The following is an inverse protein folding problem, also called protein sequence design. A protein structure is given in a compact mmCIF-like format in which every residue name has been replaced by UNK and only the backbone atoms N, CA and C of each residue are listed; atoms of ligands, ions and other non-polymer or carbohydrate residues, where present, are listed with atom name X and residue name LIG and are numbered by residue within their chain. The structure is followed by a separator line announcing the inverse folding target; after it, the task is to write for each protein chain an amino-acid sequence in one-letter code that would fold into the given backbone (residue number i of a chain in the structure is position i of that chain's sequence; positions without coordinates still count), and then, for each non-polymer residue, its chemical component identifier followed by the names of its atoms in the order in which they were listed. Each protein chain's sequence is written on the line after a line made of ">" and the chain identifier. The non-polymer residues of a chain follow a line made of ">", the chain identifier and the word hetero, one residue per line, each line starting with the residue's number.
data_IF_586031704901
#
_entry.id   IF_586031704901
#
_cell.length_a   1.000
_cell.length_b   1.000
_cell.length_c   1.000
_cell.angle_alpha   90.00
_cell.angle_beta   90.00
_cell.angle_gamma   90.00
#
_symmetry.space_group_name_H-M   'P 1'
#
loop_
_entity.id
_entity.type
_entity.pdbx_description
1 polymer ?
#
# COMPACT_ATOMS: atom_id res chain seq x y z
N UNK A 1 32.49 44.61 18.98
CA UNK A 1 32.64 43.24 18.48
C UNK A 1 32.40 42.25 19.47
N UNK A 2 31.55 41.81 20.23
CA UNK A 2 31.40 40.34 20.83
C UNK A 2 30.25 40.15 20.86
N UNK A 3 30.14 38.72 19.96
CA UNK A 3 28.69 37.89 20.06
C UNK A 3 28.68 37.00 21.23
N UNK A 4 27.37 37.95 22.06
CA UNK A 4 27.56 36.93 23.22
C UNK A 4 26.26 35.64 22.69
N UNK A 5 26.86 34.32 24.06
CA UNK A 5 26.00 33.54 23.29
C UNK A 5 24.42 32.87 23.24
N UNK A 6 23.71 32.51 22.71
CA UNK A 6 22.33 31.95 22.61
C UNK A 6 22.65 30.85 23.64
N UNK A 7 21.82 30.93 24.58
CA UNK A 7 21.29 29.79 25.39
C UNK A 7 19.22 30.00 25.33
N UNK A 8 19.04 29.24 24.11
CA UNK A 8 17.76 29.35 24.01
C UNK A 8 17.39 27.73 23.56
N UNK A 9 17.94 26.55 24.48
CA UNK A 9 18.11 25.35 23.95
C UNK A 9 17.20 24.63 25.01
N UNK A 10 16.33 24.65 25.13
CA UNK A 10 15.68 23.63 26.24
C UNK A 10 13.96 24.09 26.81
N UNK A 11 13.50 25.17 26.13
CA UNK A 11 11.91 25.30 26.55
C UNK A 11 10.79 25.06 25.46
N UNK A 12 11.89 24.42 24.01
CA UNK A 12 10.82 24.64 22.55
C UNK A 12 10.47 22.81 22.94
N UNK A 13 10.94 22.27 23.09
CA UNK A 13 10.78 20.62 23.43
C UNK A 13 9.52 20.11 24.11
N UNK A 14 8.58 21.18 25.00
CA UNK A 14 7.66 21.04 25.80
C UNK A 14 6.36 21.56 25.03
N UNK A 15 6.77 22.72 23.96
CA UNK A 15 5.19 22.96 23.59
C UNK A 15 4.90 22.73 22.21
N UNK A 16 5.06 21.41 21.84
CA UNK A 16 4.66 20.76 20.70
C UNK A 16 4.02 19.75 20.16
N UNK A 17 3.58 19.56 21.69
CA UNK A 17 2.12 18.52 22.06
C UNK A 17 1.16 19.05 22.39
N UNK A 18 0.86 20.22 22.43
CA UNK A 18 -0.52 21.26 22.29
C UNK A 18 -1.34 21.61 21.46
N UNK A 19 -0.60 21.81 20.01
CA UNK A 19 -1.11 22.22 19.09
C UNK A 19 -2.26 21.29 18.06
N UNK A 20 -2.53 20.35 18.66
CA UNK A 20 -3.98 19.71 17.68
C UNK A 20 -5.03 18.76 19.24
N UNK A 21 -5.72 19.93 19.35
CA UNK A 21 -6.77 19.10 19.87
C UNK A 21 -7.93 18.69 18.58
N UNK A 22 -7.37 17.98 18.36
CA UNK A 22 -8.66 16.86 17.45
C UNK A 22 -8.63 16.37 19.24
N UNK A 23 -10.02 16.69 19.20
CA UNK A 23 -10.94 16.22 20.00
C UNK A 23 -10.38 14.47 20.70
N UNK A 24 -9.86 14.00 21.48
CA UNK A 24 -9.71 12.63 21.08
C UNK A 24 -10.52 12.52 22.36
N UNK A 25 -11.20 11.14 21.29
CA UNK A 25 -12.91 10.58 21.69
C UNK A 25 -12.49 10.12 22.89
N UNK A 26 -13.11 10.11 23.73
CA UNK A 26 -12.79 9.68 25.30
C UNK A 26 -14.22 8.45 24.81
N UNK A 27 -13.89 6.67 24.94
CA UNK A 27 -15.15 6.08 25.05
C UNK A 27 -15.08 4.78 26.43
N UNK A 28 -16.39 4.64 26.51
CA UNK A 28 -15.95 3.57 28.00
C UNK A 28 -16.50 2.27 27.64
N UNK A 29 -15.11 1.20 27.95
CA UNK A 29 -15.56 -0.23 27.65
C UNK A 29 -16.00 -0.89 28.41
N UNK A 30 -17.11 -1.73 28.54
CA UNK A 30 -17.40 -2.46 29.54
C UNK A 30 -17.52 -4.03 28.83
N UNK A 31 -17.21 -5.17 29.43
CA UNK A 31 -17.32 -6.51 29.00
C UNK A 31 -19.40 -6.95 28.58
N UNK A 32 -20.37 -6.14 29.23
CA UNK A 32 -21.44 -6.15 29.19
C UNK A 32 -21.92 -5.26 27.91
N UNK A 33 -21.14 -4.25 27.15
CA UNK A 33 -21.15 -3.18 26.74
C UNK A 33 -20.90 -3.66 25.23
N UNK A 34 -19.42 -4.38 25.31
CA UNK A 34 -18.79 -5.27 24.23
C UNK A 34 -19.83 -5.98 23.99
N UNK A 35 -20.37 -7.05 24.58
CA UNK A 35 -20.77 -8.52 23.86
C UNK A 35 -22.56 -8.24 23.19
N UNK A 36 -23.27 -6.44 23.81
CA UNK A 36 -23.93 -6.40 23.54
C UNK A 36 -23.99 -5.84 21.85
N UNK A 37 -22.76 -5.10 21.65
CA UNK A 37 -22.32 -4.55 20.00
C UNK A 37 -22.17 -5.80 19.68
N UNK A 38 -21.23 -6.82 19.81
CA UNK A 38 -21.11 -7.56 19.02
C UNK A 38 -22.29 -8.80 18.68
N UNK A 39 -23.24 -8.79 19.70
CA UNK A 39 -24.27 -9.47 19.36
C UNK A 39 -25.35 -9.01 18.63
N UNK A 40 -25.74 -7.42 18.40
CA UNK A 40 -26.46 -6.32 17.51
C UNK A 40 -26.06 -6.56 16.18
N UNK A 41 -24.89 -6.37 16.34
CA UNK A 41 -23.81 -6.30 14.77
C UNK A 41 -23.30 -6.92 13.95
N UNK A 42 -22.86 -8.25 14.57
CA UNK A 42 -22.42 -9.27 13.88
C UNK A 42 -20.95 -9.07 13.77
N UNK A 43 -20.37 -8.53 14.83
CA UNK A 43 -18.99 -7.91 14.46
C UNK A 43 -18.20 -9.02 15.08
N UNK A 44 -18.13 -10.06 14.29
CA UNK A 44 -17.37 -11.21 14.90
C UNK A 44 -16.03 -11.90 14.95
N UNK A 45 -15.47 -10.98 13.92
CA UNK A 45 -13.91 -11.12 13.23
C UNK A 45 -13.51 -10.17 13.83
N UNK A 46 -12.63 -9.43 15.14
CA UNK A 46 -11.66 -8.61 15.30
C UNK A 46 -10.80 -9.27 16.70
N UNK A 47 -9.31 -8.63 16.45
CA UNK A 47 -8.81 -9.00 17.59
C UNK A 47 -8.05 -7.51 18.57
N UNK A 48 -8.23 -8.03 19.66
CA UNK A 48 -7.62 -7.11 20.33
C UNK A 48 -5.89 -7.10 20.98
N UNK A 49 -5.01 -6.24 20.52
CA UNK A 49 -3.54 -6.83 20.48
C UNK A 49 -2.68 -5.37 21.52
N UNK A 50 -2.60 -6.19 23.13
CA UNK A 50 -1.67 -5.09 23.59
C UNK A 50 -0.46 -4.43 22.80
N UNK A 51 -0.42 -2.91 23.49
CA UNK A 51 0.79 -2.49 22.66
C UNK A 51 1.39 -1.71 23.58
N UNK A 52 2.77 -1.59 23.67
CA UNK A 52 4.10 -0.60 24.03
C UNK A 52 3.94 0.09 23.56
N UNK A 53 4.35 1.35 23.98
CA UNK A 53 4.85 2.99 23.28
C UNK A 53 6.40 2.65 23.83
N UNK A 54 7.35 2.25 23.71
CA UNK A 54 8.50 2.36 23.50
C UNK A 54 10.25 2.79 22.55
N UNK A 55 11.15 2.96 23.07
CA UNK A 55 12.33 2.83 22.06
C UNK A 55 12.37 1.94 21.78
N UNK A 56 12.61 1.80 20.39
CA UNK A 56 13.34 0.96 19.58
C UNK A 56 14.28 1.11 18.98
N UNK A 57 15.62 -0.10 18.60
CA UNK A 57 16.52 0.45 17.96
C UNK A 57 16.30 -0.03 15.83
N UNK A 58 16.99 0.80 15.37
CA UNK A 58 16.68 0.50 13.92
C UNK A 58 18.18 1.07 13.12
N UNK A 59 18.41 0.17 12.05
CA UNK A 59 19.31 1.11 11.20
C UNK A 59 18.93 1.56 9.92
N UNK A 60 19.53 2.97 9.90
CA UNK A 60 18.39 3.99 8.74
C UNK A 60 19.68 3.38 7.48
N UNK A 61 18.84 3.50 6.23
CA UNK A 61 19.33 3.53 5.12
C UNK A 61 19.92 4.83 4.53
N UNK A 62 21.04 4.88 4.10
CA UNK A 62 21.59 6.09 3.84
C UNK A 62 21.93 5.76 2.28
N UNK A 63 22.11 6.84 1.89
CA UNK A 63 23.06 7.26 0.24
C UNK A 63 24.40 6.78 0.80
N UNK A 64 25.11 5.94 0.00
CA UNK A 64 25.99 5.24 -0.14
C UNK A 64 26.25 4.69 -1.96
N UNK A 65 27.21 3.79 -1.78
CA UNK A 65 27.77 3.11 -2.90
C UNK A 65 27.09 1.95 -3.01
N UNK A 66 26.71 1.04 -3.54
CA UNK A 66 26.43 -0.18 -4.01
C UNK A 66 27.05 -1.31 -4.87
N UNK A 67 27.56 -2.26 -5.11
CA UNK A 67 27.79 -3.05 -6.20
C UNK A 67 26.74 -2.58 -7.28
N UNK A 68 27.41 -1.84 -8.42
CA UNK A 68 26.53 -2.28 -10.11
C UNK A 68 25.66 -3.14 -10.46
N UNK A 69 24.31 -2.91 -10.41
CA UNK A 69 23.67 -4.45 -11.00
C UNK A 69 24.42 -5.19 -12.11
N UNK A 70 24.93 -3.92 -13.41
CA UNK A 70 25.57 -4.43 -14.78
C UNK A 70 27.07 -4.95 -14.20
N UNK A 71 27.94 -4.21 -13.17
CA UNK A 71 29.02 -5.01 -12.63
C UNK A 71 28.46 -6.67 -12.28
N UNK A 72 27.84 -6.70 -11.14
CA UNK A 72 27.44 -8.09 -11.07
C UNK A 72 27.49 -8.85 -12.15
N UNK A 73 26.74 -8.62 -12.76
CA UNK A 73 26.39 -9.36 -13.61
C UNK A 73 27.55 -9.98 -14.83
N UNK A 74 28.01 -8.74 -15.04
CA UNK A 74 29.49 -9.09 -15.28
C UNK A 74 30.20 -10.08 -15.16
N UNK A 75 30.71 -10.14 -13.39
CA UNK A 75 31.14 -11.08 -12.62
C UNK A 75 30.48 -12.37 -12.93
N UNK A 76 28.91 -12.27 -12.39
CA UNK A 76 28.49 -13.89 -12.38
C UNK A 76 28.86 -14.52 -14.05
N UNK A 77 28.62 -13.91 -14.93
CA UNK A 77 28.99 -14.15 -16.66
C UNK A 77 30.27 -14.86 -16.67
N UNK A 78 31.67 -14.16 -16.18
CA UNK A 78 32.96 -14.25 -15.86
C UNK A 78 33.23 -15.31 -15.22
N UNK A 79 32.68 -15.63 -14.47
CA UNK A 79 32.72 -16.76 -13.53
C UNK A 79 32.37 -18.12 -14.34
N UNK A 80 31.28 -18.03 -15.02
CA UNK A 80 30.69 -18.73 -16.40
C UNK A 80 31.66 -19.39 -17.58
N UNK A 81 32.63 -18.34 -17.57
CA UNK A 81 33.48 -18.93 -18.57
C UNK A 81 34.83 -19.42 -18.29
N UNK A 82 35.02 -19.20 -16.76
CA UNK A 82 36.34 -19.28 -16.50
C UNK A 82 36.88 -20.50 -16.22
N UNK A 83 36.31 -21.86 -16.51
CA UNK A 83 36.57 -23.52 -16.27
C UNK A 83 36.92 -23.40 -17.88
N UNK A 84 36.51 -23.29 -19.23
CA UNK A 84 36.06 -23.33 -20.54
C UNK A 84 37.68 -22.78 -20.69
N UNK A 85 38.16 -21.26 -19.85
CA UNK A 85 39.07 -20.41 -20.44
C UNK A 85 40.08 -21.17 -19.90
N UNK A 86 40.23 -21.78 -18.73
CA UNK A 86 41.40 -22.37 -17.86
C UNK A 86 41.91 -23.67 -18.53
N UNK A 87 40.89 -24.36 -18.88
CA UNK A 87 41.21 -25.47 -19.63
C UNK A 87 41.58 -25.30 -21.33
N UNK A 88 41.14 -24.42 -22.18
CA UNK A 88 42.13 -23.98 -23.21
C UNK A 88 43.60 -23.07 -23.40
N UNK A 89 43.50 -22.42 -21.68
CA UNK A 89 45.22 -22.26 -22.03
C UNK A 89 45.80 -23.09 -21.44
N UNK A 90 45.32 -24.10 -20.51
CA UNK A 90 46.30 -25.82 -20.09
C UNK A 90 46.47 -25.87 -21.16
N UNK A 91 45.46 -26.57 -22.31
CA UNK A 91 45.91 -27.18 -23.32
C UNK A 91 46.12 -26.49 -24.85
N UNK A 92 47.01 -25.24 -24.36
CA UNK A 92 47.49 -24.72 -25.29
C UNK A 92 49.20 -25.02 -25.25
N UNK A 93 49.14 -25.03 -23.91
CA UNK A 93 50.62 -24.74 -23.08
C UNK A 93 50.91 -26.21 -23.17
N UNK A 94 50.04 -27.34 -23.03
CA UNK A 94 50.40 -28.65 -22.78
C UNK A 94 50.67 -29.09 -24.37
N UNK A 95 49.86 -28.46 -25.63
CA UNK A 95 50.84 -28.31 -27.15
C UNK A 95 51.90 -27.86 -27.51
N UNK A 96 52.13 -26.75 -26.89
CA UNK A 96 53.53 -25.92 -26.90
C UNK A 96 54.08 -27.27 -26.48
N UNK A 97 54.26 -27.67 -25.12
CA UNK A 97 55.09 -28.72 -24.69
C UNK A 97 55.26 -30.31 -25.65
N UNK A 98 53.98 -30.28 -26.58
CA UNK A 98 54.39 -31.65 -27.23
C UNK A 98 55.09 -31.27 -28.23
N UNK A 99 55.19 -30.35 -29.08
CA UNK A 99 56.16 -28.75 -30.00
C UNK A 99 57.73 -29.51 -29.71
N UNK A 100 57.82 -29.19 -28.77
CA UNK A 100 59.07 -28.53 -28.15
C UNK A 100 59.67 -29.74 -27.65
N UNK A 101 58.82 -31.24 -27.18
CA UNK A 101 59.42 -32.87 -27.08
C UNK A 101 60.02 -33.37 -28.03
N UNK A 102 59.12 -33.34 -29.12
CA UNK A 102 59.21 -33.43 -30.40
C UNK A 102 60.31 -32.83 -31.13
N UNK A 103 61.02 -31.54 -31.50
CA UNK A 103 61.67 -31.34 -31.43
C UNK A 103 63.31 -31.53 -30.83
N UNK A 104 63.15 -32.15 -29.16
CA UNK A 104 64.40 -32.69 -28.72
C UNK A 104 64.45 -34.10 -28.99
N UNK A 105 63.35 -34.92 -29.36
CA UNK A 105 63.21 -36.24 -30.08
C UNK A 105 64.35 -35.65 -31.21
N UNK A 106 63.70 -35.14 -32.33
CA UNK A 106 64.39 -34.87 -33.74
C UNK A 106 65.78 -34.71 -33.51
N UNK A 107 66.32 -33.50 -32.76
CA UNK A 107 68.00 -32.80 -32.22
C UNK A 107 68.55 -34.09 -32.02
N UNK A 108 68.36 -34.94 -31.07
CA UNK A 108 68.61 -35.65 -30.02
C UNK A 108 69.45 -37.00 -30.63
N UNK A 109 71.64 -36.83 -29.93
CA UNK A 109 72.00 -37.74 -30.62
C UNK A 109 72.32 -39.16 -29.53
N UNK A 110 71.26 -39.06 -28.68
CA UNK A 110 70.88 -39.99 -27.92
C UNK A 110 70.77 -40.91 -28.46
N UNK A 111 70.54 -42.79 -27.62
CA UNK A 111 70.16 -44.09 -28.55
C UNK A 111 68.40 -43.91 -28.14
N UNK A 112 67.81 -44.31 -29.20
CA UNK A 112 66.65 -44.25 -29.42
C UNK A 112 65.65 -44.32 -28.44
N UNK A 113 65.88 -45.71 -27.13
CA UNK A 113 65.19 -46.24 -26.43
C UNK A 113 64.95 -45.39 -25.22
N UNK A 114 66.05 -43.89 -25.44
CA UNK A 114 66.35 -42.89 -24.17
C UNK A 114 65.27 -41.98 -24.97
N UNK A 115 65.26 -41.14 -26.16
CA UNK A 115 64.49 -40.20 -26.16
C UNK A 115 63.00 -40.14 -26.75
N UNK A 116 62.93 -42.10 -27.22
CA UNK A 116 61.39 -42.45 -27.22
C UNK A 116 60.49 -41.58 -26.00
N UNK A 117 60.87 -41.37 -25.14
CA UNK A 117 60.08 -41.56 -23.59
C UNK A 117 59.69 -39.85 -24.08
N UNK A 118 60.05 -38.71 -24.77
CA UNK A 118 59.59 -37.83 -25.18
C UNK A 118 58.47 -38.11 -26.10
N UNK A 119 58.44 -39.06 -27.14
CA UNK A 119 56.90 -39.27 -27.88
C UNK A 119 56.06 -40.18 -26.87
N UNK A 120 56.12 -40.47 -26.05
CA UNK A 120 55.74 -41.34 -25.16
C UNK A 120 54.73 -39.76 -24.69
N UNK A 121 55.44 -39.47 -23.94
CA UNK A 121 54.74 -37.80 -23.31
C UNK A 121 53.91 -37.56 -24.30
N UNK A 122 54.09 -37.19 -25.42
CA UNK A 122 53.49 -36.66 -26.51
C UNK A 122 52.53 -37.47 -27.12
N UNK A 123 51.81 -38.59 -26.78
CA UNK A 123 50.90 -39.53 -27.11
C UNK A 123 50.37 -39.50 -26.44
N UNK A 124 50.56 -39.54 -24.90
CA UNK A 124 49.74 -39.15 -24.08
C UNK A 124 49.06 -37.94 -23.82
N UNK A 125 49.27 -36.48 -24.18
CA UNK A 125 48.68 -35.46 -24.28
C UNK A 125 47.84 -35.37 -25.42
N UNK A 126 48.50 -35.89 -26.50
CA UNK A 126 47.77 -36.12 -27.71
C UNK A 126 45.89 -36.88 -27.44
N UNK A 127 46.25 -37.60 -26.81
CA UNK A 127 45.17 -38.88 -26.59
C UNK A 127 44.30 -38.16 -25.39
N UNK A 128 44.45 -37.40 -24.31
CA UNK A 128 44.03 -36.40 -23.18
C UNK A 128 43.61 -35.61 -24.24
N UNK A 129 43.17 -35.10 -24.84
CA UNK A 129 42.80 -33.95 -25.80
C UNK A 129 42.18 -34.68 -27.09
N UNK A 130 41.90 -35.79 -27.46
CA UNK A 130 41.70 -36.45 -28.30
C UNK A 130 42.06 -35.98 -30.07
N UNK A 131 43.35 -35.65 -29.86
CA UNK A 131 44.14 -35.07 -30.57
C UNK A 131 44.45 -36.18 -32.77
N UNK A 132 43.88 -35.87 -33.36
CA UNK A 132 44.38 -37.26 -34.63
C UNK A 132 44.64 -36.50 -35.52
N UNK A 133 46.36 -36.85 -35.64
CA UNK A 133 47.01 -36.05 -37.42
C UNK A 133 46.78 -36.65 -37.87
N UNK A 134 46.52 -36.65 -39.34
CA UNK A 134 46.23 -37.09 -40.49
C UNK A 134 47.71 -36.76 -41.24
N UNK A 135 48.37 -37.80 -41.52
CA UNK A 135 49.35 -37.29 -42.46
C UNK A 135 49.08 -38.26 -44.26
N UNK A 136 49.92 -38.09 -44.94
CA UNK A 136 49.71 -38.98 -46.34
C UNK A 136 51.07 -39.86 -46.12
N UNK A 137 50.48 -40.96 -46.52
CA UNK A 137 51.36 -42.38 -47.07
C UNK A 137 52.32 -42.25 -47.98
N UNK A 138 53.52 -42.12 -47.53
CA UNK A 138 54.38 -41.50 -48.89
C UNK A 138 55.21 -42.94 -49.36
N UNK A 139 55.00 -44.42 -48.68
CA UNK A 139 55.25 -45.49 -48.85
C UNK A 139 54.66 -46.01 -50.32
N UNK A 140 53.49 -45.41 -50.47
CA UNK A 140 53.08 -45.52 -52.09
C UNK A 140 53.34 -44.73 -53.03
N UNK A 141 54.73 -43.96 -53.61
CA UNK A 141 55.51 -43.88 -53.95
C UNK A 141 56.68 -44.29 -54.47
N UNK A 142 57.30 -44.96 -53.91
CA UNK A 142 58.15 -45.83 -53.75
C UNK A 142 57.83 -47.10 -54.77
N UNK A 143 56.61 -47.76 -54.23
CA UNK A 143 56.42 -48.67 -55.30
C UNK A 143 56.27 -48.63 -56.65
N UNK A 144 55.95 -47.41 -56.98
CA UNK A 144 54.83 -47.12 -58.33
C UNK A 144 56.05 -46.08 -59.69
N UNK A 145 56.94 -45.50 -58.99
CA UNK A 145 58.06 -44.57 -59.64
C UNK A 145 58.66 -45.77 -60.56
N UNK A 146 58.45 -47.16 -60.80
CA UNK A 146 59.00 -48.42 -61.59
C UNK A 146 58.29 -48.69 -62.63
N UNK A 147 56.95 -48.59 -63.05
CA UNK A 147 56.09 -48.62 -63.92
C UNK A 147 55.08 -47.65 -64.02
N UNK A 148 55.13 -46.28 -64.85
CA UNK A 148 53.74 -46.16 -65.85
C UNK A 148 54.03 -44.99 -66.32
N UNK A 149 54.56 -44.64 -67.69
CA UNK A 149 54.60 -43.61 -68.62
C UNK A 149 52.87 -43.05 -68.72
N UNK A 150 51.65 -42.70 -68.33
CA UNK A 150 50.37 -42.44 -68.56
C UNK A 150 49.97 -42.03 -67.14
N UNK A 151 49.48 -40.60 -67.31
CA UNK A 151 48.75 -39.57 -66.19
C UNK A 151 47.18 -40.03 -65.74
N UNK A 152 47.28 -40.40 -64.38
CA UNK A 152 46.62 -40.42 -63.39
C UNK A 152 47.60 -39.92 -62.50
N UNK A 153 46.76 -38.90 -61.21
CA UNK A 153 47.03 -38.22 -60.08
C UNK A 153 46.29 -39.16 -59.21
N UNK A 154 47.13 -40.21 -58.73
CA UNK A 154 46.47 -40.82 -57.79
C UNK A 154 46.86 -39.82 -56.75
N UNK A 155 45.64 -39.83 -55.44
CA UNK A 155 45.46 -38.82 -54.25
C UNK A 155 46.00 -40.42 -53.26
N UNK A 156 47.46 -39.68 -52.99
CA UNK A 156 48.14 -40.21 -51.26
C UNK A 156 46.64 -40.49 -50.15
N UNK A 157 46.65 -41.95 -50.11
CA UNK A 157 46.34 -42.40 -48.64
C UNK A 157 46.18 -41.47 -47.27
N UNK A 158 45.37 -40.99 -46.58
CA UNK A 158 45.19 -40.26 -45.77
C UNK A 158 45.50 -41.43 -44.56
N UNK A 159 46.88 -41.58 -44.08
CA UNK A 159 46.98 -42.34 -42.33
C UNK A 159 46.88 -41.48 -41.06
N UNK A 160 46.49 -41.94 -39.89
CA UNK A 160 46.64 -41.42 -38.89
C UNK A 160 48.14 -41.48 -38.45
N UNK A 161 48.78 -40.52 -38.33
CA UNK A 161 49.82 -40.50 -37.55
C UNK A 161 50.17 -40.42 -35.79
N UNK A 162 50.96 -41.43 -35.39
CA UNK A 162 51.36 -41.35 -34.15
C UNK A 162 52.75 -40.93 -33.55
N UNK A 163 52.62 -40.27 -32.83
CA UNK A 163 53.73 -39.77 -32.05
C UNK A 163 54.39 -40.81 -31.70
N UNK A 164 53.51 -41.31 -30.95
CA UNK A 164 53.86 -43.06 -30.40
C UNK A 164 53.04 -44.23 -30.31
N UNK A 165 53.65 -45.17 -31.00
CA UNK A 165 52.45 -46.58 -31.11
C UNK A 165 53.72 -47.87 -30.34
N UNK A 166 53.08 -48.26 -29.50
CA UNK A 166 53.59 -49.50 -28.85
C UNK A 166 53.90 -50.91 -30.01
N UNK A 167 55.19 -51.01 -29.45
CA UNK A 167 55.57 -52.11 -30.64
C UNK A 167 56.30 -51.16 -32.15
N UNK A 168 55.98 -50.52 -32.08
CA UNK A 168 56.70 -49.75 -33.47
C UNK A 168 57.32 -48.61 -32.85
N UNK A 169 58.74 -48.81 -33.66
CA UNK A 169 59.51 -47.48 -33.68
C UNK A 169 59.24 -45.79 -34.90
N UNK A 170 58.93 -45.28 -34.18
CA UNK A 170 58.47 -43.62 -34.42
C UNK A 170 59.62 -43.26 -35.74
N UNK A 171 59.47 -43.07 -36.87
CA UNK A 171 60.43 -42.91 -37.71
C UNK A 171 60.26 -41.35 -36.85
N UNK A 172 61.67 -40.81 -37.95
CA UNK A 172 61.70 -39.05 -37.48
C UNK A 172 60.83 -38.22 -38.68
N UNK A 173 60.38 -38.67 -39.84
CA UNK A 173 59.11 -38.28 -40.89
C UNK A 173 58.01 -38.53 -40.00
N UNK A 174 57.65 -39.22 -39.28
CA UNK A 174 56.22 -39.83 -39.02
C UNK A 174 56.14 -38.81 -37.38
N UNK A 175 57.75 -38.45 -36.90
CA UNK A 175 57.12 -37.19 -36.03
C UNK A 175 57.66 -35.76 -36.18
N UNK A 176 58.31 -35.68 -37.41
CA UNK A 176 57.65 -34.40 -38.09
C UNK A 176 56.17 -33.95 -38.85
N UNK A 177 55.57 -35.06 -39.24
CA UNK A 177 54.55 -35.07 -39.69
C UNK A 177 53.41 -34.73 -38.59
N UNK A 178 54.06 -35.39 -37.54
CA UNK A 178 52.81 -35.06 -35.95
C UNK A 178 53.05 -33.72 -35.48
N UNK A 179 54.28 -33.64 -35.72
CA UNK A 179 54.36 -31.77 -35.03
C UNK A 179 53.64 -30.99 -35.96
N UNK A 180 53.54 -31.10 -37.21
CA UNK A 180 53.13 -30.17 -38.40
C UNK A 180 51.26 -30.55 -38.04
N UNK A 181 51.05 -31.70 -37.87
CA UNK A 181 49.72 -32.09 -37.51
C UNK A 181 49.09 -31.27 -35.95
N UNK A 182 50.12 -31.24 -35.35
CA UNK A 182 49.77 -30.17 -33.88
C UNK A 182 50.10 -28.51 -33.83
N UNK A 183 50.93 -28.00 -35.19
CA UNK A 183 50.77 -26.73 -35.52
C UNK A 183 49.34 -26.04 -35.83
N UNK A 184 48.93 -27.45 -36.94
CA UNK A 184 47.49 -27.00 -37.61
C UNK A 184 46.83 -27.20 -36.66
N UNK A 185 46.46 -28.03 -35.78
CA UNK A 185 45.62 -28.44 -34.66
C UNK A 185 45.42 -26.95 -33.47
N UNK A 186 46.38 -26.57 -33.36
CA UNK A 186 46.88 -25.28 -32.53
C UNK A 186 46.29 -23.69 -33.68
N UNK A 187 46.45 -23.72 -35.12
CA UNK A 187 46.30 -22.73 -35.71
C UNK A 187 44.64 -22.47 -35.89
N UNK A 188 44.32 -23.63 -36.54
CA UNK A 188 43.04 -24.18 -36.81
C UNK A 188 41.53 -24.20 -35.40
N UNK A 189 42.49 -23.54 -34.86
CA UNK A 189 41.03 -23.39 -33.31
C UNK A 189 40.20 -23.93 -33.02
N UNK A 190 39.64 -24.74 -32.53
CA UNK A 190 38.36 -25.68 -32.46
C UNK A 190 37.58 -24.08 -31.66
N UNK A 191 36.11 -24.05 -32.86
CA UNK A 191 35.13 -22.23 -32.91
C UNK A 191 34.62 -22.49 -31.74
N UNK A 192 34.54 -23.16 -31.02
CA UNK A 192 33.73 -23.34 -29.77
C UNK A 192 34.82 -23.08 -28.32
N UNK A 193 35.90 -23.60 -28.18
CA UNK A 193 37.07 -23.59 -27.20
C UNK A 193 38.00 -22.27 -27.23
N UNK A 194 37.80 -21.98 -28.81
CA UNK A 194 38.57 -19.99 -28.65
C UNK A 194 37.38 -19.03 -28.38
N UNK A 195 35.84 -19.81 -28.81
CA UNK A 195 34.44 -18.68 -28.68
C UNK A 195 34.75 -18.05 -26.95
N UNK A 196 35.13 -19.14 -26.09
CA UNK A 196 35.03 -19.35 -24.62
C UNK A 196 35.70 -18.61 -23.97
N UNK A 197 37.20 -18.89 -24.99
CA UNK A 197 38.58 -18.31 -24.43
C UNK A 197 38.12 -16.56 -24.55
N UNK A 198 37.97 -16.28 -26.09
CA UNK A 198 37.48 -15.13 -26.53
C UNK A 198 36.30 -14.05 -25.43
N UNK A 199 35.43 -14.93 -25.16
CA UNK A 199 34.56 -14.20 -24.18
C UNK A 199 35.20 -13.98 -22.97
N UNK A 200 35.63 -14.94 -22.00
CA UNK A 200 36.35 -14.76 -20.85
C UNK A 200 37.09 -13.11 -21.00
N UNK A 201 38.21 -13.16 -21.92
CA UNK A 201 39.25 -11.77 -22.25
C UNK A 201 38.34 -10.65 -22.62
N UNK A 202 37.35 -10.93 -23.27
CA UNK A 202 36.61 -9.44 -23.65
C UNK A 202 35.67 -9.22 -22.11
N UNK A 203 35.05 -10.27 -21.62
CA UNK A 203 34.03 -9.93 -20.39
C UNK A 203 35.30 -9.29 -19.29
N UNK A 204 36.61 -9.88 -18.88
CA UNK A 204 37.52 -8.73 -18.33
C UNK A 204 37.68 -7.59 -18.66
N UNK A 205 37.45 -7.20 -20.04
CA UNK A 205 38.26 -5.76 -20.40
C UNK A 205 37.20 -5.48 -20.26
N UNK A 206 35.52 -5.56 -20.10
CA UNK A 206 34.40 -5.18 -20.03
C UNK A 206 34.41 -4.61 -18.44
N UNK A 207 34.53 -5.49 -17.65
CA UNK A 207 34.12 -5.53 -16.12
C UNK A 207 35.34 -4.10 -15.45
N UNK A 208 36.97 -3.93 -16.54
CA UNK A 208 38.18 -2.67 -16.21
C UNK A 208 37.69 -1.63 -16.29
N UNK A 209 36.12 -1.57 -17.15
CA UNK A 209 35.78 -0.34 -17.93
C UNK A 209 34.27 -0.04 -17.50
N UNK A 210 33.89 -0.62 -16.60
CA UNK A 210 32.51 -0.42 -15.56
C UNK A 210 32.77 -0.13 -14.46
N UNK A 211 32.17 1.02 -13.87
CA UNK A 211 32.41 1.38 -12.60
C UNK A 211 31.68 -0.01 -11.81
N UNK A 212 32.87 -0.25 -10.69
CA UNK A 212 31.98 -1.00 -9.82
C UNK A 212 30.98 -1.08 -8.69
N UNK A 213 30.87 0.63 -8.64
CA UNK A 213 29.45 0.64 -7.77
C UNK A 213 28.81 1.85 -8.08
N UNK A 214 27.62 1.25 -8.02
CA UNK A 214 26.87 2.70 -8.27
C UNK A 214 25.89 3.58 -7.01
N UNK A 215 25.20 4.71 -6.96
CA UNK A 215 24.89 5.24 -5.98
C UNK A 215 23.42 4.12 -5.49
N UNK A 216 22.93 4.16 -4.23
CA UNK A 216 22.03 3.27 -3.89
C UNK A 216 21.48 3.63 -2.81
N UNK A 217 20.95 2.60 -1.76
CA UNK A 217 21.18 2.79 -0.25
C UNK A 217 21.52 1.68 0.34
N UNK A 218 22.58 2.20 1.32
CA UNK A 218 23.83 1.53 2.30
C UNK A 218 22.72 1.11 3.64
N UNK A 219 22.85 0.77 4.46
CA UNK A 219 22.55 0.64 5.79
C UNK A 219 23.79 1.04 6.46
N UNK A 220 23.60 1.84 7.17
CA UNK A 220 24.07 2.52 8.71
C UNK A 220 24.82 1.63 9.53
N UNK A 221 26.12 1.92 9.87
CA UNK A 221 26.76 1.19 10.53
C UNK A 221 26.21 1.71 12.29
N UNK A 222 25.80 2.97 12.03
CA UNK A 222 25.25 3.71 13.28
C UNK A 222 23.41 3.01 13.65
N UNK A 223 23.31 2.71 14.52
CA UNK A 223 22.26 2.41 15.23
C UNK A 223 21.53 3.48 16.23
N UNK A 224 20.21 3.92 15.03
CA UNK A 224 19.15 4.87 15.47
C UNK A 224 18.61 4.25 16.70
N UNK A 225 17.98 5.19 16.81
CA UNK A 225 16.74 5.10 18.38
C UNK A 225 15.27 6.04 17.56
N UNK A 226 13.96 5.56 17.76
CA UNK A 226 12.96 6.08 17.86
C UNK A 226 11.95 5.31 18.76
N UNK A 227 10.97 6.17 19.39
CA UNK A 227 9.97 6.24 19.85
C UNK A 227 8.79 5.33 18.46
N UNK A 228 8.65 4.18 19.30
CA UNK A 228 7.37 3.23 18.42
C UNK A 228 6.36 2.93 19.17
N UNK A 229 5.47 2.20 18.38
CA UNK A 229 3.87 1.92 19.11
C UNK A 229 4.32 0.26 18.39
N UNK A 230 4.65 -0.91 19.53
CA UNK A 230 5.01 -2.27 19.39
C UNK A 230 3.80 -3.20 19.92
N UNK A 231 3.04 -4.04 19.02
CA UNK A 231 2.24 -4.92 19.24
C UNK A 231 3.50 -5.94 20.53
N UNK A 232 2.47 -5.95 21.43
CA UNK A 232 3.43 -7.29 21.96
C UNK A 232 2.27 -8.10 22.48
N UNK A 233 2.61 -9.50 23.06
CA UNK A 233 1.89 -10.51 23.36
C UNK A 233 0.82 -10.81 21.96
N UNK A 234 0.20 -12.20 22.53
CA UNK A 234 -0.87 -12.34 21.76
C UNK A 234 -2.36 -11.60 21.79
N UNK A 235 -3.28 -12.21 20.75
CA UNK A 235 -4.47 -11.04 20.94
C UNK A 235 -5.43 -11.72 22.74
N UNK A 236 -5.97 -10.26 22.78
CA UNK A 236 -6.84 -10.92 23.90
C UNK A 236 -8.03 -10.74 23.26
N UNK A 237 -9.47 -11.86 23.84
CA UNK A 237 -10.60 -11.24 23.75
C UNK A 237 -10.71 -9.63 24.31
N UNK A 238 -11.75 -9.10 23.57
CA UNK A 238 -12.52 -7.76 23.95
C UNK A 238 -13.35 -7.45 24.92
N UNK A 239 -14.05 -8.77 25.75
CA UNK A 239 -14.68 -8.79 27.02
C UNK A 239 -13.34 -8.46 27.56
N UNK A 240 -12.34 -8.96 27.78
CA UNK A 240 -11.23 -8.63 28.95
C UNK A 240 -10.99 -6.96 28.87
N UNK A 241 -11.49 -6.24 28.20
CA UNK A 241 -11.23 -4.77 28.37
C UNK A 241 -12.25 -4.44 28.83
N UNK A 242 -11.89 -3.49 29.82
CA UNK A 242 -12.90 -2.72 30.69
C UNK A 242 -12.34 -1.41 31.16
N UNK A 243 -12.69 -0.44 31.32
CA UNK A 243 -12.68 1.21 31.96
C UNK A 243 -12.95 2.21 30.76
N UNK A 244 -12.02 3.63 31.16
CA UNK A 244 -12.27 4.60 30.16
C UNK A 244 -11.19 4.56 29.22
N UNK A 245 -11.33 4.99 27.87
CA UNK A 245 -10.08 4.72 26.83
C UNK A 245 -10.47 5.78 26.16
N UNK A 246 -8.91 6.26 25.69
CA UNK A 246 -8.77 7.55 24.53
C UNK A 246 -8.49 7.11 23.07
N UNK A 247 -9.31 7.40 21.85
CA UNK A 247 -8.40 6.65 21.10
C UNK A 247 -7.85 7.85 20.42
N UNK A 248 -6.49 7.58 20.15
CA UNK A 248 -5.51 7.85 19.73
C UNK A 248 -5.83 8.52 17.72
N UNK A 249 -5.47 9.20 17.79
CA UNK A 249 -5.32 10.17 16.57
C UNK A 249 -4.56 9.20 15.34
N UNK A 250 -5.56 9.13 14.26
CA UNK A 250 -4.96 8.22 12.92
C UNK A 250 -5.20 6.85 13.67
N UNK A 251 -5.27 5.98 12.08
CA UNK A 251 -5.48 4.56 12.04
C UNK A 251 -3.95 3.97 11.65
N UNK A 252 -3.33 2.63 12.36
CA UNK A 252 -1.98 2.51 11.94
C UNK A 252 -2.28 0.67 11.36
N UNK A 253 -1.48 0.36 10.65
CA UNK A 253 -1.16 -0.54 9.75
C UNK A 253 0.00 -1.02 10.86
N UNK A 254 -0.54 -2.75 11.03
CA UNK A 254 0.40 -3.37 11.85
C UNK A 254 1.17 -4.38 10.47
N UNK A 255 3.09 -3.62 11.13
CA UNK A 255 4.25 -4.53 10.23
C UNK A 255 4.61 -5.96 10.73
N UNK A 256 4.13 -6.81 9.87
CA UNK A 256 4.25 -8.44 10.55
C UNK A 256 5.92 -9.31 10.80
N UNK A 257 6.44 -8.45 9.32
CA UNK A 257 8.19 -8.55 9.56
C UNK A 257 8.42 -7.49 9.60
N UNK A 258 9.96 -7.44 9.79
CA UNK A 258 11.04 -6.44 9.61
C UNK A 258 11.15 -5.82 8.14
N UNK A 259 11.08 -4.84 7.59
CA UNK A 259 10.95 -4.11 6.45
C UNK A 259 11.71 -3.28 5.94
N UNK A 260 12.69 -3.62 5.05
CA UNK A 260 13.49 -2.62 4.70
C UNK A 260 14.61 -1.69 5.30
N UNK A 261 15.01 -2.01 6.51
CA UNK A 261 15.16 -1.61 7.49
C UNK A 261 14.45 -0.02 8.19
N UNK A 262 13.99 -0.19 7.84
CA UNK A 262 12.65 1.57 8.34
C UNK A 262 11.80 1.43 9.37
N UNK A 263 10.75 -0.46 9.38
CA UNK A 263 10.24 -0.58 10.61
C UNK A 263 10.67 -2.10 10.64
N UNK A 264 10.37 -2.15 12.36
CA UNK A 264 10.88 -3.66 12.84
C UNK A 264 9.32 -4.61 12.82
N UNK A 265 9.48 -5.66 12.97
CA UNK A 265 8.27 -6.65 13.11
C UNK A 265 7.45 -5.90 14.31
N UNK A 266 6.09 -6.35 14.27
CA UNK A 266 5.26 -5.70 15.32
C UNK A 266 4.77 -4.40 15.55
N UNK A 267 5.83 -3.34 14.66
CA UNK A 267 5.54 -2.22 14.57
C UNK A 267 4.22 -1.66 14.17
N UNK A 268 2.99 -0.63 14.80
CA UNK A 268 2.13 -0.24 14.24
C UNK A 268 2.59 1.24 13.49
N UNK A 269 2.50 1.81 12.55
CA UNK A 269 2.87 3.32 11.91
C UNK A 269 1.63 3.91 10.96
N UNK A 270 1.86 4.90 10.79
CA UNK A 270 0.42 5.86 9.94
C UNK A 270 1.09 5.85 8.59
N UNK A 271 1.06 4.74 7.88
CA UNK A 271 1.04 4.81 6.24
C UNK A 271 0.07 4.04 5.30
N UNK A 272 -0.52 4.85 4.12
CA UNK A 272 -1.28 4.06 3.32
C UNK A 272 -2.00 2.69 2.68
N UNK A 273 -1.83 1.84 3.95
CA UNK A 273 -2.55 0.65 3.19
C UNK A 273 -4.15 0.58 3.82
N UNK A 274 -5.05 -0.14 2.93
CA UNK A 274 -6.17 -0.75 3.50
C UNK A 274 -6.59 -1.63 4.86
N UNK A 275 -5.93 -1.74 5.73
CA UNK A 275 -5.76 -2.80 6.56
C UNK A 275 -5.41 -1.66 7.68
N UNK A 276 -6.09 -0.27 7.70
CA UNK A 276 -5.31 0.61 9.15
C UNK A 276 -6.80 0.48 10.04
N UNK A 277 -6.07 0.54 11.36
CA UNK A 277 -7.27 0.33 12.56
C UNK A 277 -6.18 1.46 13.57
N UNK A 278 -7.56 1.39 14.86
CA UNK A 278 -7.42 2.06 16.10
C UNK A 278 -6.47 1.51 16.73
N UNK A 279 -5.85 3.08 17.36
CA UNK A 279 -5.10 2.20 18.74
C UNK A 279 -5.62 3.37 19.91
N UNK A 280 -6.24 2.12 21.39
CA UNK A 280 -6.80 3.52 22.08
C UNK A 280 -5.65 3.24 23.26
N UNK A 281 -6.09 4.01 24.27
CA UNK A 281 -4.91 4.06 25.52
C UNK A 281 -5.76 4.32 26.76
N UNK A 282 -6.04 3.45 27.93
CA UNK A 282 -6.58 3.51 28.90
C UNK A 282 -6.31 4.76 30.15
N UNK A 283 -7.19 5.15 29.92
CA UNK A 283 -7.59 6.70 30.57
C UNK A 283 -6.50 6.83 31.81
N UNK A 284 -5.62 7.89 31.92
CA UNK A 284 -4.40 8.08 33.35
C UNK A 284 -3.38 6.98 33.24
N UNK A 285 -3.14 5.79 32.52
CA UNK A 285 -2.29 4.87 32.20
C UNK A 285 -1.46 4.84 30.79
N UNK A 286 -0.22 4.11 30.70
CA UNK A 286 0.24 3.82 29.60
C UNK A 286 0.40 2.77 29.20
N UNK A 287 -1.22 2.31 29.26
CA UNK A 287 -1.42 0.89 28.57
C UNK A 287 -2.37 0.97 26.92
N UNK A 288 -1.57 0.66 26.51
CA UNK A 288 -2.23 1.10 24.87
C UNK A 288 -2.87 -0.58 24.19
N UNK A 289 -4.23 -0.33 23.60
CA UNK A 289 -4.36 -1.33 22.61
C UNK A 289 -5.11 -0.95 21.21
N UNK A 290 -4.32 -2.13 20.17
CA UNK A 290 -4.60 -1.61 18.61
C UNK A 290 -5.85 -3.08 18.53
N UNK A 291 -6.79 -2.55 18.60
CA UNK A 291 -8.05 -3.24 17.55
C UNK A 291 -8.49 -3.12 16.11
N UNK A 292 -8.08 -4.61 15.71
CA UNK A 292 -8.23 -4.51 14.03
C UNK A 292 -10.22 -4.61 13.90
N UNK A 293 -10.56 -3.48 14.10
CA UNK A 293 -11.91 -3.09 13.73
C UNK A 293 -12.53 -1.76 13.79
N UNK A 294 -12.35 -1.06 12.53
CA UNK A 294 -13.37 -0.13 13.00
C UNK A 294 -14.50 0.87 13.26
N UNK A 295 -15.19 -0.50 13.22
CA UNK A 295 -17.08 -0.23 13.65
C UNK A 295 -17.13 -0.15 14.90
N UNK A 296 -16.53 -1.27 15.59
CA UNK A 296 -16.75 -1.31 17.11
C UNK A 296 -16.78 -0.45 17.71
N UNK A 297 -15.26 0.71 18.04
CA UNK A 297 -15.82 1.83 18.71
C UNK A 297 -16.28 2.74 18.00
N UNK A 298 -16.71 2.81 17.01
CA UNK A 298 -18.26 3.51 16.46
C UNK A 298 -19.24 2.96 17.06
N UNK A 299 -19.35 1.75 17.20
CA UNK A 299 -20.79 1.62 17.73
C UNK A 299 -20.75 1.68 19.45
N UNK A 300 -19.64 1.92 20.19
CA UNK A 300 -19.50 1.96 21.29
C UNK A 300 -19.79 3.48 21.57
N UNK A 301 -19.27 4.38 20.89
CA UNK A 301 -19.65 5.42 21.22
C UNK A 301 -20.60 5.92 20.53
N UNK A 302 -21.42 5.44 19.32
CA UNK A 302 -22.60 5.68 19.13
C UNK A 302 -23.93 5.35 20.40
N UNK A 303 -23.53 4.02 20.82
CA UNK A 303 -24.44 3.37 22.27
C UNK A 303 -24.00 4.55 23.23
N UNK A 304 -23.25 5.12 23.29
CA UNK A 304 -23.12 5.40 24.79
C UNK A 304 -23.47 7.14 24.33
N UNK A 305 -23.52 7.34 23.28
CA UNK A 305 -24.35 8.77 23.12
C UNK A 305 -25.76 8.92 23.39
N UNK A 306 -25.89 7.81 22.84
CA UNK A 306 -27.63 7.28 22.87
C UNK A 306 -28.45 6.91 24.19
N UNK A 307 -27.42 6.51 24.78
CA UNK A 307 -27.72 6.34 26.29
C UNK A 307 -27.67 7.84 27.29
N UNK A 308 -26.78 8.59 26.76
CA UNK A 308 -26.33 10.00 27.33
C UNK A 308 -27.96 10.84 26.88
N UNK A 309 -28.54 10.49 25.85
CA UNK A 309 -29.76 10.94 25.60
C UNK A 309 -31.03 10.28 26.16
N UNK A 310 -31.13 9.03 26.09
CA UNK A 310 -32.15 8.17 27.06
C UNK A 310 -32.24 8.82 28.41
N UNK A 311 -31.02 8.99 28.99
CA UNK A 311 -30.64 9.69 29.95
C UNK A 311 -31.82 10.91 30.55
N UNK A 312 -31.32 11.85 29.36
CA UNK A 312 -32.08 13.34 30.07
C UNK A 312 -33.69 12.78 29.32
N UNK A 313 -33.99 12.03 28.38
CA UNK A 313 -35.15 12.31 28.31
C UNK A 313 -36.30 11.21 28.89
N UNK A 314 -35.37 10.48 29.68
CA UNK A 314 -36.21 9.82 30.72
C UNK A 314 -36.08 10.33 32.50
N UNK A 315 -35.42 11.28 32.37
CA UNK A 315 -35.22 12.11 33.18
C UNK A 315 -36.66 13.55 33.19
N UNK A 316 -36.58 13.90 31.80
CA UNK A 316 -37.57 14.43 31.67
C UNK A 316 -39.12 14.20 31.56
N UNK A 317 -39.63 12.63 32.29
CA UNK A 317 -40.70 11.85 32.43
C UNK A 317 -40.72 10.99 31.24
N UNK A 318 -40.22 11.22 29.82
CA UNK A 318 -40.45 10.19 28.48
C UNK A 318 -40.14 8.97 28.64
N UNK A 319 -40.38 8.07 28.15
CA UNK A 319 -40.18 6.45 27.45
C UNK A 319 -39.77 6.43 26.27
N UNK A 320 -38.49 5.83 26.03
CA UNK A 320 -38.07 5.78 24.89
C UNK A 320 -38.73 4.32 24.28
N UNK A 321 -38.72 4.22 22.54
CA UNK A 321 -39.05 3.02 22.12
C UNK A 321 -38.13 3.30 20.61
N UNK A 322 -37.79 1.84 20.14
CA UNK A 322 -36.73 1.57 18.88
C UNK A 322 -37.88 1.10 18.02
N UNK A 323 -37.18 1.58 16.76
CA UNK A 323 -38.46 1.36 15.39
C UNK A 323 -37.44 -0.26 15.13
N UNK A 324 -38.09 -0.63 14.65
CA UNK A 324 -37.96 -2.29 13.82
C UNK A 324 -36.54 -2.43 12.61
N UNK A 325 -37.16 -1.32 11.95
CA UNK A 325 -36.35 -1.24 10.70
C UNK A 325 -35.16 -0.87 10.53
N UNK A 326 -34.40 0.25 11.66
CA UNK A 326 -33.69 1.04 11.58
C UNK A 326 -32.52 1.34 12.88
N UNK A 327 -33.45 0.48 14.33
CA UNK A 327 -33.08 0.55 15.58
C UNK A 327 -32.81 1.80 15.68
N UNK A 328 -33.09 2.97 15.45
CA UNK A 328 -33.66 4.35 15.86
C UNK A 328 -34.29 4.29 17.11
N UNK A 329 -33.94 5.54 17.84
CA UNK A 329 -34.27 5.31 18.64
C UNK A 329 -35.20 6.81 19.30
N UNK A 330 -36.66 6.91 19.54
CA UNK A 330 -37.21 7.79 19.45
C UNK A 330 -38.20 7.85 21.14
N UNK A 331 -38.53 8.85 21.13
CA UNK A 331 -39.96 9.31 21.92
C UNK A 331 -41.30 9.58 21.63
N UNK A 332 -42.15 9.57 21.82
CA UNK A 332 -43.66 9.69 21.98
C UNK A 332 -44.06 10.89 22.68
N UNK A 333 -44.66 12.14 22.12
CA UNK A 333 -44.74 13.11 22.81
C UNK A 333 -46.22 13.81 22.67
N UNK A 334 -46.57 14.91 23.09
CA UNK A 334 -48.18 15.23 22.85
C UNK A 334 -48.62 15.46 21.58
N UNK A 335 -47.46 15.42 21.11
CA UNK A 335 -47.43 16.43 19.48
C UNK A 335 -46.59 16.03 18.58
N UNK A 336 -45.53 15.55 18.76
CA UNK A 336 -45.02 14.84 18.34
C UNK A 336 -44.14 13.13 17.89
N UNK A 337 -43.55 12.53 17.28
CA UNK A 337 -42.79 11.62 17.06
C UNK A 337 -41.37 12.53 17.30
N UNK A 338 -40.13 12.17 18.22
CA UNK A 338 -39.15 12.65 18.13
C UNK A 338 -38.31 11.70 18.06
N UNK A 339 -36.92 11.61 17.49
CA UNK A 339 -35.45 10.85 17.14
C UNK A 339 -34.81 11.51 17.98
N UNK A 340 -33.75 10.18 18.83
CA UNK A 340 -33.14 10.89 20.02
C UNK A 340 -31.56 10.95 19.17
N UNK A 341 -31.52 12.02 18.57
CA UNK A 341 -29.93 12.41 17.77
C UNK A 341 -29.00 13.31 18.41
N UNK A 342 -27.92 13.60 17.72
CA UNK A 342 -27.48 14.86 18.17
C UNK A 342 -28.01 16.27 18.20
N UNK A 343 -28.99 16.75 17.65
CA UNK A 343 -30.05 17.66 18.18
C UNK A 343 -30.71 18.06 19.28
N UNK A 344 -31.23 16.72 19.54
CA UNK A 344 -32.13 16.57 20.74
C UNK A 344 -31.37 16.19 22.23
N UNK A 345 -30.02 15.72 21.61
CA UNK A 345 -29.44 15.72 22.96
C UNK A 345 -28.47 17.43 23.10
N UNK A 346 -28.37 18.03 22.19
CA UNK A 346 -28.07 19.65 22.50
C UNK A 346 -28.84 20.45 22.80
N UNK A 347 -30.24 20.29 22.42
CA UNK A 347 -31.43 21.00 22.88
C UNK A 347 -31.74 20.69 24.35
N UNK A 348 -31.56 19.37 24.87
CA UNK A 348 -32.21 18.91 26.05
C UNK A 348 -30.97 19.39 27.10
N UNK A 349 -29.66 19.32 27.10
CA UNK A 349 -28.89 19.65 27.66
C UNK A 349 -28.59 21.19 28.10
N UNK A 350 -28.62 22.22 27.08
CA UNK A 350 -29.01 23.76 27.27
C UNK A 350 -30.54 23.99 28.01
N UNK A 351 -31.49 23.31 27.61
CA UNK A 351 -32.62 23.45 27.72
C UNK A 351 -33.36 22.30 28.19
N UNK A 352 -33.59 21.46 29.91
CA UNK A 352 -34.21 20.76 30.13
C UNK A 352 -35.77 20.35 29.66
N UNK A 353 -36.23 21.67 29.79
CA UNK A 353 -37.65 21.58 29.46
C UNK A 353 -38.29 21.77 27.58
N UNK A 354 -37.27 21.42 27.25
CA UNK A 354 -37.19 21.34 25.59
C UNK A 354 -38.48 20.92 25.06
N UNK A 355 -38.88 19.54 25.82
CA UNK A 355 -39.69 18.87 25.13
C UNK A 355 -40.79 19.37 25.51
N UNK A 356 -41.07 19.73 26.38
CA UNK A 356 -42.58 20.15 27.02
C UNK A 356 -42.75 22.05 25.93
N UNK A 357 -41.94 22.77 25.87
CA UNK A 357 -41.73 23.59 25.10
C UNK A 357 -42.19 23.58 23.88
N UNK A 358 -41.92 22.59 23.03
CA UNK A 358 -41.93 22.57 22.08
C UNK A 358 -42.95 21.75 21.92
N UNK A 359 -43.85 20.76 22.64
CA UNK A 359 -45.23 20.98 22.52
C UNK A 359 -46.37 21.94 23.34
N UNK A 360 -45.86 23.02 23.86
CA UNK A 360 -46.53 24.24 23.95
C UNK A 360 -47.07 24.93 22.29
N UNK A 361 -45.86 24.98 22.46
CA UNK A 361 -45.36 25.66 20.85
C UNK A 361 -46.45 24.76 19.89
N UNK A 362 -46.03 23.72 19.43
CA UNK A 362 -47.26 22.89 18.36
C UNK A 362 -48.16 23.07 18.97
N UNK A 363 -48.84 22.91 19.95
CA UNK A 363 -50.29 23.15 20.48
C UNK A 363 -50.93 24.76 20.15
N UNK A 364 -49.97 25.46 20.39
CA UNK A 364 -50.20 27.14 19.94
C UNK A 364 -50.25 27.12 18.34
N UNK A 365 -49.30 26.61 17.77
CA UNK A 365 -49.29 26.55 16.24
C UNK A 365 -50.79 25.89 15.84
N UNK A 366 -50.73 24.53 16.30
CA UNK A 366 -52.80 23.69 15.88
C UNK A 366 -53.76 24.84 16.22
N UNK A 367 -53.30 25.71 17.45
CA UNK A 367 -54.25 26.36 17.78
C UNK A 367 -54.76 27.59 16.62
N UNK A 368 -53.31 28.36 16.32
CA UNK A 368 -53.66 29.39 15.21
C UNK A 368 -53.46 28.86 14.02
N UNK A 369 -53.33 27.64 13.36
CA UNK A 369 -53.80 27.39 12.56
C UNK A 369 -55.38 26.90 12.19
N UNK A 370 -56.23 26.54 12.89
CA UNK A 370 -57.63 26.44 13.36
C UNK A 370 -58.21 28.07 12.79
N UNK A 371 -57.73 29.17 13.38
CA UNK A 371 -58.26 30.41 12.51
C UNK A 371 -57.96 31.07 11.48
N UNK A 372 -57.29 30.01 10.69
CA UNK A 372 -56.63 30.14 9.57
C UNK A 372 -57.67 30.15 8.56
N UNK A 373 -58.73 28.50 8.96
CA UNK A 373 -60.26 28.58 8.42
C UNK A 373 -61.23 29.74 7.61
N UNK A 374 -61.66 30.72 9.28
CA UNK A 374 -62.34 32.09 9.33
C UNK A 374 -61.68 32.87 8.02
N UNK A 375 -60.50 33.37 8.52
CA UNK A 375 -59.73 33.81 7.49
C UNK A 375 -60.02 33.61 6.54
N UNK A 376 -59.62 32.55 5.35
CA UNK A 376 -59.33 31.54 4.56
C UNK A 376 -60.93 32.12 3.80
N UNK A 377 -61.85 31.97 4.29
CA UNK A 377 -63.43 32.20 3.78
C UNK A 377 -63.27 33.66 3.63
N UNK A 378 -63.09 34.19 4.67
CA UNK A 378 -63.36 36.09 4.60
C UNK A 378 -62.54 36.22 3.59
N UNK A 379 -61.28 35.84 2.91
CA UNK A 379 -60.54 36.44 1.92
C UNK A 379 -60.72 35.85 0.43
N UNK A 380 -61.13 34.86 0.51
CA UNK A 380 -62.01 34.03 -0.51
C UNK A 380 -63.20 34.89 -1.19
N UNK A 381 -64.27 34.76 -0.27
CA UNK A 381 -65.33 35.83 -0.63
C UNK A 381 -65.00 37.22 -1.35
N UNK A 382 -63.86 37.93 -0.91
CA UNK A 382 -63.12 39.11 -1.46
C UNK A 382 -62.93 38.48 -2.74
N UNK A 383 -61.46 37.49 -3.21
CA UNK A 383 -61.13 37.66 -4.45
C UNK A 383 -61.99 36.95 -5.22
N UNK A 384 -63.30 36.07 -4.62
CA UNK A 384 -64.50 36.24 -5.78
C UNK A 384 -65.21 37.28 -5.98
N UNK A 385 -65.32 38.13 -5.13
CA UNK A 385 -66.22 39.49 -5.48
C UNK A 385 -65.66 40.18 -6.48
N UNK A 386 -64.15 40.47 -6.26
CA UNK A 386 -63.15 40.99 -7.49
C UNK A 386 -63.32 40.14 -9.03
N UNK A 387 -63.13 39.00 -9.16
CA UNK A 387 -62.73 37.97 -9.76
C UNK A 387 -64.28 38.72 -10.38
N UNK A 388 -65.77 38.62 -10.20
CA UNK A 388 -67.02 38.98 -11.09
C UNK A 388 -66.70 40.88 -11.23
N UNK A 389 -66.37 41.38 -10.16
CA UNK A 389 -66.58 42.97 -10.68
C UNK A 389 -65.42 43.66 -10.99
N UNK A 390 -64.24 43.36 -10.82
CA UNK A 390 -62.88 43.62 -11.11
C UNK A 390 -62.89 45.45 -10.75
N UNK A 391 -63.02 46.33 -11.71
CA UNK A 391 -63.11 47.73 -11.61
C UNK A 391 -63.86 48.24 -11.04
N UNK A 392 -65.05 47.60 -10.84
CA UNK A 392 -66.35 47.83 -10.60
C UNK A 392 -66.63 47.43 -8.68
N UNK A 393 -65.91 47.15 -8.04
CA UNK A 393 -66.00 46.89 -6.79
C UNK A 393 -65.71 47.86 -5.90
N UNK A 394 -66.61 48.15 -5.34
CA UNK A 394 -66.74 49.50 -4.15
C UNK A 394 -65.65 49.89 -3.45
N UNK A 395 -65.15 51.17 -3.23
CA UNK A 395 -64.25 51.40 -2.62
C UNK A 395 -64.26 50.93 -0.79
N UNK A 396 -65.86 51.00 -0.54
CA UNK A 396 -66.03 50.23 0.97
C UNK A 396 -65.52 48.91 0.88
N UNK A 397 -65.70 47.83 0.09
CA UNK A 397 -65.07 46.64 -0.35
C UNK A 397 -64.01 46.44 -0.57
N UNK A 398 -62.77 47.37 -0.89
CA UNK A 398 -61.84 47.58 -1.25
C UNK A 398 -60.95 47.79 0.50
N UNK A 399 -61.95 48.45 0.87
CA UNK A 399 -61.38 48.40 2.24
C UNK A 399 -61.35 47.68 3.11
N UNK A 400 -62.50 47.37 3.19
CA UNK A 400 -62.82 45.79 4.78
C UNK A 400 -61.61 44.73 4.09
N UNK A 401 -61.40 44.62 2.49
CA UNK A 401 -60.23 43.09 1.80
C UNK A 401 -59.43 44.00 2.47
N UNK A 402 -58.78 44.90 2.48
CA UNK A 402 -57.00 45.49 3.20
C UNK A 402 -57.50 45.13 4.58
N UNK A 403 -58.28 45.19 5.14
CA UNK A 403 -58.28 45.33 6.69
C UNK A 403 -58.30 43.49 6.90
N UNK A 404 -58.64 42.80 5.97
CA UNK A 404 -59.28 41.35 6.12
C UNK A 404 -57.92 40.88 5.91
N UNK A 405 -56.90 41.26 5.14
CA UNK A 405 -55.70 41.51 4.37
C UNK A 405 -54.52 41.35 6.01
N UNK A 406 -54.71 42.60 6.59
CA UNK A 406 -53.85 43.22 7.33
C UNK A 406 -54.16 41.93 8.53
N UNK A 407 -55.30 41.36 9.08
CA UNK A 407 -55.32 40.72 9.87
C UNK A 407 -55.00 39.25 9.95
N UNK A 408 -55.13 38.72 8.23
CA UNK A 408 -54.68 37.57 8.04
C UNK A 408 -52.93 37.50 8.10
N UNK A 409 -52.52 38.32 7.71
CA UNK A 409 -50.62 38.50 7.65
C UNK A 409 -50.44 38.52 9.37
N UNK A 410 -50.92 39.21 9.98
CA UNK A 410 -50.95 39.31 11.46
C UNK A 410 -50.98 38.06 11.96
N UNK A 411 -51.87 36.50 11.93
CA UNK A 411 -52.20 35.70 12.05
C UNK A 411 -50.80 34.70 11.09
N UNK A 412 -50.70 35.33 10.27
CA UNK A 412 -49.38 34.26 9.23
C UNK A 412 -48.57 34.50 10.40
N UNK A 413 -47.91 35.91 10.55
CA UNK A 413 -46.77 36.30 11.18
C UNK A 413 -46.68 35.76 12.41
N UNK A 414 -47.69 35.76 13.53
CA UNK A 414 -47.44 34.65 14.66
C UNK A 414 -47.19 33.16 14.20
N UNK A 415 -48.08 32.45 13.54
CA UNK A 415 -47.67 31.59 13.07
C UNK A 415 -46.42 31.05 12.73
N UNK A 416 -45.78 31.87 11.94
CA UNK A 416 -44.35 31.78 11.13
C UNK A 416 -43.37 31.92 12.68
N UNK A 417 -43.58 33.13 13.65
CA UNK A 417 -42.70 33.34 14.44
C UNK A 417 -42.60 31.73 15.31
N UNK A 418 -43.73 31.36 15.44
CA UNK A 418 -43.17 29.75 16.41
C UNK A 418 -42.65 28.99 15.53
N UNK A 419 -43.28 28.50 14.36
CA UNK A 419 -42.52 27.97 13.28
C UNK A 419 -41.05 27.56 13.34
N UNK A 420 -40.38 29.05 13.04
CA UNK A 420 -39.19 29.54 13.03
C UNK A 420 -37.99 28.88 13.77
N UNK A 421 -38.34 28.98 15.01
CA UNK A 421 -37.66 28.56 16.03
C UNK A 421 -37.56 26.96 15.85
N UNK A 422 -38.08 25.94 15.31
CA UNK A 422 -37.67 24.74 14.61
C UNK A 422 -37.17 24.99 13.23
N UNK A 423 -37.19 25.63 12.51
CA UNK A 423 -36.54 25.70 11.08
C UNK A 423 -35.27 24.55 11.05
N UNK A 424 -35.51 24.01 10.28
CA UNK A 424 -34.01 22.79 10.22
C UNK A 424 -34.00 21.84 11.10
N UNK A 425 -34.87 21.71 11.79
CA UNK A 425 -34.58 20.99 12.93
C UNK A 425 -35.66 19.40 12.51
N UNK A 426 -34.98 18.33 12.11
CA UNK A 426 -35.62 17.29 11.04
C UNK A 426 -35.71 16.18 12.02
N UNK A 427 -35.52 15.79 13.49
CA UNK A 427 -35.63 14.78 14.48
C UNK A 427 -37.27 14.93 14.92
N UNK A 428 -38.32 15.22 14.17
CA UNK A 428 -39.51 14.76 14.69
C UNK A 428 -40.15 14.94 13.41
N UNK A 429 -41.36 14.00 14.06
CA UNK A 429 -43.01 13.56 12.87
C UNK A 429 -44.01 14.25 13.53
N UNK A 430 -44.62 15.40 13.34
CA UNK A 430 -45.94 15.81 13.87
C UNK A 430 -47.06 14.62 13.47
N UNK A 431 -47.59 14.76 14.90
CA UNK A 431 -48.64 13.32 15.15
C UNK A 431 -49.76 13.73 14.11
N UNK A 432 -50.27 15.32 14.00
CA UNK A 432 -51.60 15.56 13.49
C UNK A 432 -51.11 16.77 12.64
N UNK A 433 -50.92 16.48 11.43
CA UNK A 433 -50.56 17.45 10.43
C UNK A 433 -52.21 17.74 9.80
N UNK A 434 -52.40 19.20 9.68
CA UNK A 434 -53.36 20.45 9.03
C UNK A 434 -53.15 20.49 7.79
N UNK A 435 -53.75 20.47 6.93
CA UNK A 435 -53.59 20.79 5.64
C UNK A 435 -54.34 22.03 5.27
N UNK A 436 -54.83 22.95 5.85
CA UNK A 436 -55.75 23.52 6.07
C UNK A 436 -54.94 24.78 6.36
N UNK A 437 -53.72 25.02 6.35
CA UNK A 437 -52.97 26.41 6.09
C UNK A 437 -52.38 26.69 4.81
N UNK A 438 -52.20 25.75 3.85
CA UNK A 438 -52.18 25.90 2.59
C UNK A 438 -52.82 26.74 1.87
N UNK A 439 -54.12 26.81 1.74
CA UNK A 439 -54.96 27.33 1.33
C UNK A 439 -55.54 28.68 1.88
N UNK A 440 -54.73 28.84 2.77
CA UNK A 440 -54.84 30.28 4.04
C UNK A 440 -54.12 31.41 3.59
N UNK A 441 -52.57 30.34 2.75
CA UNK A 441 -51.79 30.99 1.98
C UNK A 441 -51.86 31.39 1.03
N UNK A 442 -52.51 30.60 0.35
CA UNK A 442 -52.84 31.07 -1.21
C UNK A 442 -53.47 32.14 -1.56
N UNK A 443 -54.80 32.18 -0.46
CA UNK A 443 -55.99 33.14 -0.27
C UNK A 443 -55.17 34.48 0.21
N UNK A 444 -54.02 34.71 1.10
CA UNK A 444 -53.51 35.38 1.82
C UNK A 444 -52.62 35.72 0.51
N UNK A 445 -51.74 35.28 0.17
CA UNK A 445 -51.19 36.22 -1.15
C UNK A 445 -51.73 36.75 -2.82
N UNK A 446 -52.92 35.80 -2.54
CA UNK A 446 -53.84 36.41 -4.24
C UNK A 446 -53.95 37.31 -3.64
N UNK A 447 -54.40 37.55 -2.40
CA UNK A 447 -55.50 39.14 -1.53
C UNK A 447 -54.38 40.18 -1.93
N UNK A 448 -53.28 39.86 -1.48
CA UNK A 448 -51.65 40.85 -1.01
C UNK A 448 -51.50 41.89 -2.70
N UNK A 449 -51.39 40.36 -3.65
CA UNK A 449 -51.23 40.71 -5.03
C UNK A 449 -51.95 41.27 -5.91
N UNK A 450 -53.54 41.58 -5.14
CA UNK A 450 -54.50 42.00 -6.00
C UNK A 450 -54.35 43.38 -5.39
N UNK A 451 -54.15 43.71 -4.03
CA UNK A 451 -54.35 44.60 -3.61
C UNK A 451 -53.23 45.52 -3.48
N UNK A 452 -52.23 45.59 -4.18
CA UNK A 452 -50.53 45.77 -4.04
C UNK A 452 -50.10 45.86 -2.42
N UNK A 453 -50.29 44.77 -1.83
CA UNK A 453 -49.75 45.15 -0.64
C UNK A 453 -48.55 43.87 0.02
#
# INVERSE_FOLDING_TARGET
>A
MKIINCTVRNCIMLLFLITSKVSAQEVKITPELSKKIIDEHGINDFDVFPVKYKEIEYRKLLNGEVMSNYYKQLLDELEEYKPGYDYYVQQQNDLKKCIANIDKFLESDEKYDVKEQYLKEVQSIADKYKITVIGKDERFISKFRARSSYGHDRELKDIQVYAFMDGKRTSKNDAKSFKDGLIEVMELQSTNEYAIYSAYVNLTERLKKVPKTQPGKVLSDEISKRFAYIVEGNSIGIENLSGNFTILAGNFTLQKEDFQDKRVKNELFQEGDYKAYPIIQRVGTDEFYYITSNYFLQYVSSAQFLNKVVELVNKAGYKEYYRSSDGAAFIKTKTAEISLDGWIYKMLKSNPNYITEFDNDQLNIASLVKQTISHSKTLDKYIGLYRIQRNRISSANVAAWRVATTNAQKLHDRIYKLSEKYEGNYSFSLLNKSDTHQEFLDNLLASKGVLGM
#
